data_IF_790522297333
#
_entry.id   IF_790522297333
#
_cell.length_a   1.000
_cell.length_b   1.000
_cell.length_c   1.000
_cell.angle_alpha   90.00
_cell.angle_beta   90.00
_cell.angle_gamma   90.00
#
_symmetry.space_group_name_H-M   'P 1'
#
loop_
_entity.id
_entity.type
_entity.pdbx_description
1 polymer ?
#
# COMPACT_ATOMS: atom_id res chain seq x y z
N UNK A 1 -4.23 25.60 26.38
CA UNK A 1 -4.48 25.44 25.08
C UNK A 1 -4.96 24.41 24.66
N UNK A 2 -6.13 24.96 23.71
CA UNK A 2 -6.45 23.45 22.83
C UNK A 2 -5.65 22.68 21.81
N UNK A 3 -4.76 21.63 21.66
CA UNK A 3 -4.20 21.18 20.66
C UNK A 3 -5.62 20.72 19.57
N UNK A 4 -5.82 21.71 18.53
CA UNK A 4 -6.78 21.06 17.81
C UNK A 4 -6.22 19.69 17.11
N UNK A 5 -6.24 18.48 17.29
CA UNK A 5 -6.30 17.70 16.83
C UNK A 5 -6.62 17.76 15.27
N UNK A 6 -6.49 18.09 14.39
CA UNK A 6 -6.72 17.69 12.58
C UNK A 6 -6.67 16.56 12.43
N UNK A 7 -5.78 15.85 12.65
CA UNK A 7 -5.79 14.42 11.71
C UNK A 7 -6.65 13.49 12.37
N UNK A 8 -7.98 13.20 11.52
CA UNK A 8 -9.21 12.38 11.67
C UNK A 8 -8.67 10.66 11.55
N UNK A 9 -8.08 10.12 12.22
CA UNK A 9 -7.91 8.37 12.38
C UNK A 9 -8.91 7.29 11.40
N UNK A 10 -10.02 7.87 11.17
CA UNK A 10 -10.75 7.33 10.56
C UNK A 10 -10.60 7.37 8.78
N UNK A 11 -9.94 8.83 8.77
CA UNK A 11 -9.58 9.07 7.29
C UNK A 11 -8.06 7.97 6.77
N UNK A 12 -7.47 7.97 8.02
CA UNK A 12 -6.31 7.55 8.00
C UNK A 12 -6.39 6.14 7.85
N UNK A 13 -7.59 5.31 8.37
CA UNK A 13 -7.66 3.84 8.35
C UNK A 13 -8.62 3.63 6.67
N UNK A 14 -9.16 4.86 6.31
CA UNK A 14 -9.60 4.26 5.26
C UNK A 14 -9.09 4.90 4.17
N UNK A 15 -8.03 5.61 4.27
CA UNK A 15 -7.04 5.57 3.23
C UNK A 15 -5.82 4.41 3.30
N UNK A 16 -5.97 3.62 4.14
CA UNK A 16 -5.00 2.68 3.80
C UNK A 16 -5.75 1.39 3.44
N UNK A 17 -6.36 1.50 3.91
CA UNK A 17 -7.49 0.41 3.13
C UNK A 17 -7.87 0.75 1.37
N UNK A 18 -8.13 1.86 1.08
CA UNK A 18 -8.08 1.71 -0.33
C UNK A 18 -6.47 1.71 -0.94
N UNK A 19 -5.53 1.97 -0.32
CA UNK A 19 -4.66 1.16 -0.73
C UNK A 19 -4.04 0.31 -0.73
N UNK A 20 -4.31 -0.54 0.46
CA UNK A 20 -4.68 -2.21 0.22
C UNK A 20 -4.94 -2.87 -0.94
N UNK A 21 -6.64 -2.59 -1.15
CA UNK A 21 -7.05 -2.99 -2.23
C UNK A 21 -6.39 -2.69 -3.42
N UNK A 22 -6.15 -0.96 -3.82
CA UNK A 22 -5.10 -1.03 -5.08
C UNK A 22 -3.67 -1.73 -5.26
N UNK A 23 -3.43 -2.12 -4.00
CA UNK A 23 -1.87 -2.86 -4.14
C UNK A 23 -2.52 -4.45 -4.64
N UNK A 24 -4.05 -4.73 -3.94
CA UNK A 24 -4.26 -6.38 -4.67
C UNK A 24 -4.34 -6.21 -5.96
N UNK A 25 -5.36 -5.07 -6.09
CA UNK A 25 -5.30 -5.09 -8.01
C UNK A 25 -4.24 -4.54 -8.65
N UNK A 26 -3.25 -4.37 -8.34
CA UNK A 26 -1.86 -4.22 -8.90
C UNK A 26 -1.25 -5.14 -8.73
N UNK A 27 -1.19 -6.23 -7.67
CA UNK A 27 -0.42 -7.22 -8.05
C UNK A 27 -1.06 -8.05 -8.84
N UNK A 28 -2.51 -8.02 -8.48
CA UNK A 28 -3.11 -9.13 -9.56
C UNK A 28 -3.17 -8.95 -10.97
N UNK A 29 -2.66 -8.10 -11.49
CA UNK A 29 -2.75 -7.55 -12.80
C UNK A 29 -1.39 -6.78 -13.48
N UNK A 30 -0.28 -7.04 -12.64
CA UNK A 30 1.45 -7.52 -13.44
C UNK A 30 1.68 -9.01 -13.18
N UNK A 31 0.96 -9.76 -12.06
CA UNK A 31 1.15 -11.02 -12.35
C UNK A 31 0.04 -11.67 -13.62
N UNK A 32 -0.88 -11.23 -13.88
CA UNK A 32 -1.54 -11.25 -15.67
C UNK A 32 -0.51 -10.97 -16.54
N UNK A 33 -0.02 -9.75 -16.83
CA UNK A 33 0.96 -9.55 -17.57
C UNK A 33 1.96 -10.40 -17.71
N UNK A 34 2.37 -10.99 -17.15
CA UNK A 34 3.61 -12.29 -16.57
C UNK A 34 3.07 -13.34 -17.04
N UNK A 35 1.90 -13.55 -17.25
CA UNK A 35 1.43 -14.90 -17.46
C UNK A 35 1.04 -14.98 -18.85
N UNK A 36 0.74 -13.81 -19.21
CA UNK A 36 0.37 -13.27 -20.56
C UNK A 36 1.58 -13.66 -21.35
N UNK A 37 2.74 -12.88 -21.06
CA UNK A 37 4.33 -12.42 -21.54
C UNK A 37 4.45 -13.93 -21.92
N UNK A 38 4.44 -14.57 -20.61
CA UNK A 38 4.97 -16.18 -20.84
C UNK A 38 3.92 -17.16 -21.85
N UNK A 39 3.43 -17.33 -21.82
CA UNK A 39 2.04 -17.78 -22.95
C UNK A 39 2.48 -16.89 -24.60
N UNK A 40 2.75 -15.83 -24.52
CA UNK A 40 3.21 -15.68 -25.82
C UNK A 40 4.75 -16.62 -26.32
N UNK A 41 5.61 -16.16 -25.32
CA UNK A 41 6.98 -16.87 -25.14
C UNK A 41 6.54 -18.70 -26.08
N UNK A 42 5.68 -19.31 -25.42
CA UNK A 42 5.27 -20.58 -26.08
C UNK A 42 4.89 -20.67 -27.59
N UNK A 43 4.54 -19.31 -27.76
CA UNK A 43 3.67 -19.95 -29.85
C UNK A 43 4.54 -18.55 -30.60
N UNK A 44 5.31 -17.74 -29.82
CA UNK A 44 6.47 -17.19 -30.91
C UNK A 44 7.70 -16.79 -30.34
N UNK A 45 8.39 -17.78 -31.19
CA UNK A 45 9.99 -18.35 -30.88
C UNK A 45 11.12 -17.63 -31.34
N UNK A 46 10.38 -16.04 -32.16
CA UNK A 46 11.23 -15.09 -32.92
C UNK A 46 11.70 -14.19 -31.89
N UNK A 47 13.54 -13.78 -32.15
CA UNK A 47 14.20 -12.99 -31.80
C UNK A 47 13.46 -11.67 -31.00
N UNK A 48 12.84 -11.08 -31.72
CA UNK A 48 11.51 -10.02 -31.58
C UNK A 48 10.84 -10.43 -30.25
N UNK A 49 9.99 -11.22 -30.02
CA UNK A 49 9.59 -12.00 -29.32
C UNK A 49 10.61 -12.19 -27.99
N UNK A 50 11.49 -12.91 -27.83
CA UNK A 50 12.64 -12.95 -27.20
C UNK A 50 13.17 -11.59 -26.43
N UNK A 51 12.82 -10.27 -26.96
CA UNK A 51 13.38 -9.27 -26.57
C UNK A 51 11.94 -8.63 -25.79
N UNK A 52 11.17 -8.79 -26.09
CA UNK A 52 10.08 -8.60 -25.52
C UNK A 52 10.04 -9.05 -23.87
N UNK A 53 9.78 -10.83 -24.34
CA UNK A 53 9.86 -10.89 -22.90
C UNK A 53 10.82 -10.78 -22.16
N UNK A 54 12.22 -10.92 -22.72
CA UNK A 54 13.43 -10.21 -21.77
C UNK A 54 12.91 -8.99 -20.83
N UNK A 55 12.74 -8.03 -21.90
CA UNK A 55 12.41 -6.95 -21.19
C UNK A 55 11.36 -6.73 -20.40
N UNK A 56 9.91 -6.75 -20.22
CA UNK A 56 9.26 -7.36 -19.59
C UNK A 56 9.66 -7.82 -18.33
N UNK A 57 10.10 -8.89 -18.56
CA UNK A 57 10.82 -9.32 -17.23
C UNK A 57 11.81 -8.64 -16.28
N UNK A 58 12.39 -8.26 -17.17
CA UNK A 58 13.35 -6.89 -16.78
C UNK A 58 12.37 -5.81 -15.29
N UNK A 59 11.01 -5.77 -15.79
CA UNK A 59 10.44 -4.88 -14.36
C UNK A 59 10.11 -5.44 -13.41
N UNK A 60 10.16 -6.88 -13.28
CA UNK A 60 9.48 -7.50 -12.50
C UNK A 60 9.62 -6.92 -10.74
N UNK A 61 11.00 -6.68 -10.80
CA UNK A 61 11.53 -6.00 -9.50
C UNK A 61 10.80 -4.82 -9.05
N UNK A 62 10.40 -3.86 -10.58
CA UNK A 62 10.15 -2.42 -9.96
C UNK A 62 8.44 -2.15 -9.78
N UNK A 63 7.76 -3.82 -10.23
CA UNK A 63 6.72 -4.46 -9.73
C UNK A 63 6.84 -4.95 -8.54
N UNK A 64 7.35 -5.69 -7.68
CA UNK A 64 7.56 -5.93 -6.36
C UNK A 64 8.00 -4.72 -5.77
N UNK A 65 8.81 -4.15 -5.75
CA UNK A 65 9.19 -2.84 -5.31
C UNK A 65 8.19 -1.86 -4.98
N UNK A 66 7.19 -1.19 -6.10
CA UNK A 66 5.81 -0.85 -5.62
C UNK A 66 5.10 -1.30 -4.66
N UNK A 67 4.59 -2.63 -4.97
CA UNK A 67 4.09 -3.30 -4.10
C UNK A 67 4.27 -3.37 -2.41
N UNK A 68 5.64 -3.48 -2.22
CA UNK A 68 6.06 -3.36 -1.24
C UNK A 68 6.32 -1.96 -0.47
N UNK A 69 6.39 -0.86 -1.47
CA UNK A 69 6.56 0.45 -0.61
C UNK A 69 4.57 1.01 -0.49
N UNK A 70 3.70 0.33 -1.44
CA UNK A 70 2.13 0.93 -1.46
C UNK A 70 2.20 -0.13 0.13
N UNK A 71 2.19 -1.23 0.46
CA UNK A 71 2.10 -1.94 1.75
C UNK A 71 2.88 -1.04 3.21
N UNK A 72 3.69 -0.51 2.68
CA UNK A 72 4.49 0.36 3.92
C UNK A 72 3.73 1.39 3.89
N UNK A 73 3.45 2.16 2.99
CA UNK A 73 2.40 3.25 3.41
C UNK A 73 1.01 3.09 4.05
N UNK A 74 0.55 2.27 3.55
CA UNK A 74 -0.93 2.02 4.03
C UNK A 74 -0.46 1.17 5.67
N UNK A 75 0.46 0.66 5.95
CA UNK A 75 1.04 0.56 7.41
C UNK A 75 1.00 1.53 8.42
N UNK A 76 2.20 2.44 7.44
CA UNK A 76 2.02 3.97 8.21
C UNK A 76 1.05 4.73 8.83
N UNK A 77 0.43 4.37 7.45
CA UNK A 77 -1.03 5.39 7.64
C UNK A 77 -1.91 4.52 8.87
N UNK A 78 -1.97 3.12 9.35
CA UNK A 78 -2.69 2.78 10.48
C UNK A 78 -1.73 2.38 11.43
N UNK A 79 -0.95 2.35 11.30
CA UNK A 79 0.25 3.28 12.73
C UNK A 79 -0.03 4.50 13.34
N UNK A 80 0.10 5.72 12.49
CA UNK A 80 -0.76 6.73 12.45
C UNK A 80 -1.78 6.98 13.12
N UNK A 81 -3.06 6.12 12.72
CA UNK A 81 -3.89 6.08 13.08
C UNK A 81 -3.89 5.68 14.84
N UNK A 82 -3.39 5.08 14.84
CA UNK A 82 -3.34 4.03 15.89
C UNK A 82 -2.84 5.08 16.85
N UNK A 83 -1.30 5.41 16.79
CA UNK A 83 -0.77 6.95 17.35
C UNK A 83 -1.60 7.47 17.95
N UNK A 84 -2.69 8.45 16.84
CA UNK A 84 -3.13 9.26 17.28
C UNK A 84 -4.40 9.18 17.97
N UNK A 85 -5.12 7.92 18.21
CA UNK A 85 -6.32 7.14 18.91
C UNK A 85 -6.02 7.19 20.46
N UNK A 86 -4.11 6.16 20.55
CA UNK A 86 -4.01 6.60 22.15
C UNK A 86 -3.47 7.83 22.36
N UNK A 87 -2.62 8.83 22.07
CA UNK A 87 -2.86 10.84 22.55
C UNK A 87 -4.16 10.74 22.94
N UNK A 88 -5.59 10.72 22.01
CA UNK A 88 -6.39 11.07 22.61
C UNK A 88 -7.09 10.82 23.97
N UNK A 89 -6.80 9.03 23.79
CA UNK A 89 -7.34 8.51 24.76
C UNK A 89 -6.52 8.71 26.25
N UNK A 90 -5.13 8.89 25.95
CA UNK A 90 -4.48 9.31 27.44
C UNK A 90 -4.58 11.19 27.82
N UNK A 91 -5.25 11.98 26.82
CA UNK A 91 -5.59 13.26 27.03
C UNK A 91 -7.11 13.22 27.79
N UNK A 92 -7.70 12.30 27.50
CA UNK A 92 -9.33 12.20 28.02
C UNK A 92 -9.16 11.30 29.50
N UNK A 93 -8.49 10.69 29.68
CA UNK A 93 -8.11 10.03 31.32
C UNK A 93 -7.11 11.12 31.87
N UNK A 94 -6.58 12.29 31.10
CA UNK A 94 -6.16 13.28 32.13
C UNK A 94 -7.10 13.88 32.71
N UNK A 95 -7.57 14.49 31.60
CA UNK A 95 -8.98 15.22 31.85
C UNK A 95 -9.96 14.92 32.70
N UNK A 96 -10.27 13.50 32.97
CA UNK A 96 -11.07 12.86 34.15
C UNK A 96 -10.34 13.15 35.19
N UNK A 97 -9.07 13.09 35.51
CA UNK A 97 -8.42 13.44 36.81
C UNK A 97 -7.98 14.44 37.22
N UNK A 98 -8.61 15.82 36.56
CA UNK A 98 -8.73 16.35 36.76
C UNK A 98 -10.15 17.74 37.53
N UNK A 99 -10.71 16.09 38.15
CA UNK A 99 -11.75 16.64 39.16
C UNK A 99 -10.76 16.80 40.25
N UNK A 100 -12.11 18.13 40.87
CA UNK A 100 -11.79 18.87 42.08
C UNK A 100 -12.23 17.65 43.28
#
# INVERSE_FOLDING_TARGET
MSIKIQVDPARLDSAAGQIEQQTLSYEKNYRRLFQEVAAMGSGWQGKDNQAFVSQIQGFEKDFQQMAALMREYAAFLKLSAKTYRQTQDERAQMARRLVN
#
